data_IF_738884325974
#
_entry.id   IF_738884325974
#
_cell.length_a   1.000
_cell.length_b   1.000
_cell.length_c   1.000
_cell.angle_alpha   90.00
_cell.angle_beta   90.00
_cell.angle_gamma   90.00
#
_symmetry.space_group_name_H-M   'P 1'
#
loop_
_entity.id
_entity.type
_entity.pdbx_description
1 polymer ?
#
# COMPACT_ATOMS: atom_id res chain seq x y z
N UNK A 1 -31.03 25.98 -11.48
CA UNK A 1 -30.38 25.48 -9.88
C UNK A 1 -29.41 24.59 -10.12
N UNK A 2 -28.10 24.60 -8.99
CA UNK A 2 -27.05 23.95 -9.16
C UNK A 2 -27.25 22.56 -8.99
N UNK A 3 -26.54 21.20 -9.48
CA UNK A 3 -25.97 20.19 -8.97
C UNK A 3 -24.55 19.92 -9.76
N UNK A 4 -24.20 19.48 -8.90
CA UNK A 4 -22.20 19.40 -9.39
C UNK A 4 -22.08 17.67 -9.80
N UNK A 5 -21.41 17.79 -11.21
CA UNK A 5 -21.37 16.30 -11.52
C UNK A 5 -19.32 16.24 -11.17
N UNK A 6 -19.31 14.43 -10.14
CA UNK A 6 -17.78 14.64 -9.63
C UNK A 6 -17.84 13.17 -11.07
N UNK A 7 -16.81 13.39 -11.42
CA UNK A 7 -15.94 12.42 -12.85
C UNK A 7 -15.64 11.29 -11.33
N UNK A 8 -16.17 9.73 -11.72
CA UNK A 8 -15.63 9.04 -11.54
C UNK A 8 -15.55 7.66 -12.73
N UNK A 9 -15.01 8.29 -13.51
CA UNK A 9 -14.97 7.63 -14.70
C UNK A 9 -14.77 6.16 -14.39
N UNK A 10 -15.50 5.28 -14.21
CA UNK A 10 -15.12 4.17 -14.20
C UNK A 10 -15.89 3.42 -15.57
N UNK A 11 -15.13 3.22 -16.86
CA UNK A 11 -15.93 2.76 -17.92
C UNK A 11 -16.22 1.56 -18.03
N UNK A 12 -16.83 0.88 -17.13
CA UNK A 12 -17.36 -0.70 -17.56
C UNK A 12 -18.35 -0.67 -18.96
N UNK A 13 -17.02 -0.81 -20.09
CA UNK A 13 -18.15 -1.51 -21.88
C UNK A 13 -18.04 -2.83 -21.17
N UNK A 14 -19.28 -3.40 -20.88
CA UNK A 14 -20.14 -4.49 -21.61
C UNK A 14 -19.58 -4.98 -23.11
N UNK A 15 -18.54 -5.56 -23.79
CA UNK A 15 -19.11 -5.53 -25.08
C UNK A 15 -19.40 -6.65 -25.34
N UNK A 16 -21.32 -6.76 -25.59
CA UNK A 16 -21.74 -8.02 -25.95
C UNK A 16 -21.06 -8.23 -27.57
N UNK A 17 -20.66 -9.03 -27.83
CA UNK A 17 -20.36 -9.51 -29.34
C UNK A 17 -21.22 -10.31 -29.46
N UNK A 18 -22.24 -9.72 -30.01
CA UNK A 18 -23.44 -10.47 -31.06
C UNK A 18 -22.93 -10.05 -32.42
N UNK A 19 -22.44 -10.71 -33.37
CA UNK A 19 -22.35 -10.38 -34.55
C UNK A 19 -23.92 -10.34 -35.47
N UNK A 20 -23.93 -9.03 -35.38
CA UNK A 20 -24.56 -8.91 -36.48
C UNK A 20 -24.17 -7.54 -37.54
N UNK A 21 -24.55 -7.29 -38.66
CA UNK A 21 -23.76 -6.71 -39.94
C UNK A 21 -24.31 -4.97 -39.60
N UNK A 22 -23.54 -4.05 -40.00
CA UNK A 22 -23.84 -2.63 -39.74
C UNK A 22 -22.39 -2.05 -40.95
N UNK A 23 -22.53 -1.37 -41.95
CA UNK A 23 -21.78 -0.78 -42.70
C UNK A 23 -21.58 0.71 -41.77
N UNK A 24 -20.23 1.16 -42.13
CA UNK A 24 -20.23 2.54 -41.70
C UNK A 24 -18.87 2.69 -40.12
N UNK A 25 -17.67 2.65 -40.56
CA UNK A 25 -17.39 3.33 -39.49
C UNK A 25 -16.93 4.17 -39.04
N UNK A 26 -17.23 4.80 -37.68
CA UNK A 26 -17.49 6.31 -37.42
C UNK A 26 -15.74 6.60 -37.55
N UNK A 27 -15.33 8.15 -37.69
CA UNK A 27 -14.59 8.81 -38.04
C UNK A 27 -13.91 8.30 -36.46
N UNK A 28 -12.49 7.88 -36.83
CA UNK A 28 -11.03 7.94 -35.46
C UNK A 28 -11.11 8.89 -35.35
N UNK A 29 -11.61 9.76 -34.01
CA UNK A 29 -11.02 10.59 -33.53
C UNK A 29 -10.02 9.84 -32.22
N UNK A 30 -8.41 10.36 -32.69
CA UNK A 30 -7.69 9.71 -32.21
C UNK A 30 -7.07 10.83 -31.17
N UNK A 31 -7.81 10.44 -29.73
CA UNK A 31 -7.20 11.43 -28.67
C UNK A 31 -5.95 11.14 -28.16
N UNK A 32 -4.83 11.84 -28.66
CA UNK A 32 -3.41 11.45 -28.18
C UNK A 32 -3.72 11.68 -26.42
N UNK A 33 -3.40 10.75 -25.69
CA UNK A 33 -3.06 10.56 -24.07
C UNK A 33 -2.79 12.19 -24.22
N UNK A 34 -3.54 12.87 -23.03
CA UNK A 34 -2.77 13.85 -22.14
C UNK A 34 -1.16 13.53 -21.84
N UNK A 35 -0.36 14.40 -22.70
CA UNK A 35 1.38 14.30 -22.41
C UNK A 35 1.31 14.59 -21.26
N UNK A 36 1.60 13.94 -20.17
CA UNK A 36 2.41 14.43 -19.19
C UNK A 36 3.28 15.52 -19.02
N UNK A 37 2.35 16.43 -19.71
CA UNK A 37 3.37 18.08 -19.32
C UNK A 37 3.35 18.24 -17.94
N UNK A 38 4.87 18.02 -18.05
CA UNK A 38 5.45 18.52 -16.59
C UNK A 38 4.62 18.74 -15.39
N UNK A 39 4.29 18.26 -14.87
CA UNK A 39 3.20 18.59 -13.66
C UNK A 39 4.19 19.86 -12.70
N UNK A 40 3.15 21.01 -12.50
CA UNK A 40 3.91 21.87 -11.94
C UNK A 40 4.32 21.22 -10.02
N UNK A 41 5.54 21.62 -9.85
CA UNK A 41 6.25 21.57 -8.66
C UNK A 41 5.36 21.82 -7.46
N UNK A 42 4.67 21.23 -6.88
CA UNK A 42 3.73 21.41 -5.93
C UNK A 42 4.26 20.78 -4.36
N UNK A 43 4.90 21.65 -3.42
CA UNK A 43 5.05 21.09 -2.48
C UNK A 43 4.09 20.91 -1.87
N UNK A 44 4.06 19.70 -1.06
CA UNK A 44 2.87 18.97 0.15
C UNK A 44 2.70 20.23 1.17
N UNK A 45 1.47 20.57 1.92
CA UNK A 45 1.35 21.15 2.96
C UNK A 45 1.15 20.02 4.04
N UNK A 46 1.41 20.34 4.86
CA UNK A 46 1.35 19.42 6.36
C UNK A 46 1.35 19.56 7.36
N UNK A 47 -0.15 19.50 7.81
CA UNK A 47 -0.78 20.41 9.20
C UNK A 47 -0.96 19.26 9.99
N UNK A 48 -1.11 19.66 11.52
CA UNK A 48 -1.08 18.44 12.27
C UNK A 48 -2.77 19.08 12.51
N UNK A 49 -3.40 17.14 12.59
CA UNK A 49 -4.50 17.19 13.52
C UNK A 49 -4.25 16.67 15.00
N UNK A 50 -4.79 17.41 16.14
CA UNK A 50 -4.61 17.15 17.18
C UNK A 50 -6.02 16.35 17.85
N UNK A 51 -5.43 15.54 18.66
CA UNK A 51 -6.14 14.56 19.64
C UNK A 51 -5.66 14.54 21.04
N UNK A 52 -6.11 15.28 21.98
CA UNK A 52 -5.83 15.37 23.23
C UNK A 52 -6.65 15.69 24.28
N UNK A 53 -6.89 14.54 25.25
CA UNK A 53 -7.30 14.30 26.31
C UNK A 53 -6.90 13.30 27.68
N UNK A 54 -7.46 13.69 28.93
CA UNK A 54 -7.16 12.35 29.89
C UNK A 54 -8.20 11.97 30.65
N UNK A 55 -8.33 10.67 30.95
CA UNK A 55 -9.04 10.41 31.89
C UNK A 55 -8.96 9.28 32.74
N UNK A 56 -9.29 8.89 33.95
CA UNK A 56 -8.94 8.12 34.99
C UNK A 56 -7.61 7.10 34.56
N UNK A 57 -7.64 6.41 33.59
CA UNK A 57 -6.49 5.80 33.14
C UNK A 57 -5.66 5.77 31.94
N UNK A 58 -5.96 7.02 31.40
CA UNK A 58 -4.82 7.24 30.33
C UNK A 58 -5.19 8.33 29.86
N UNK A 59 -3.56 9.32 29.64
CA UNK A 59 -3.67 10.59 28.75
C UNK A 59 -3.14 10.39 27.61
N UNK A 60 -3.90 10.99 26.59
CA UNK A 60 -3.50 10.94 24.93
C UNK A 60 -3.28 12.32 24.45
N UNK A 61 -1.71 12.52 23.89
CA UNK A 61 -1.47 13.68 23.48
C UNK A 61 -0.86 13.41 21.77
N UNK A 62 -1.76 13.19 20.64
CA UNK A 62 -1.83 13.05 19.38
C UNK A 62 -1.39 14.03 18.51
N UNK A 63 -0.33 14.68 17.94
CA UNK A 63 -0.24 15.50 16.62
C UNK A 63 -0.25 14.62 15.41
N UNK A 64 -1.13 13.82 14.44
CA UNK A 64 -1.17 13.10 13.65
C UNK A 64 -1.05 14.52 12.26
N UNK A 65 -0.15 13.68 11.60
CA UNK A 65 0.14 14.88 10.10
C UNK A 65 -0.76 14.60 9.05
N UNK A 66 -1.57 15.58 8.84
CA UNK A 66 -2.38 15.68 7.72
C UNK A 66 -1.45 16.45 6.31
N UNK A 67 -1.57 15.81 5.32
CA UNK A 67 -0.96 16.19 3.70
C UNK A 67 -1.99 16.86 3.21
N UNK A 68 -2.33 18.11 2.97
CA UNK A 68 -2.70 18.51 1.50
C UNK A 68 -2.16 18.32 0.28
N UNK A 69 -2.56 18.03 -0.20
CA UNK A 69 -2.14 18.21 -1.45
C UNK A 69 -3.30 17.82 -2.84
N UNK A 70 -2.63 18.31 -4.20
CA UNK A 70 -3.60 18.59 -5.32
C UNK A 70 -4.59 17.48 -5.76
N UNK A 71 -3.88 16.17 -5.73
CA UNK A 71 -3.87 14.70 -5.93
C UNK A 71 -5.01 14.01 -4.82
N UNK A 72 -6.12 14.35 -4.68
CA UNK A 72 -6.92 13.66 -3.46
C UNK A 72 -6.85 12.61 -2.89
N UNK A 73 -6.61 11.56 -4.20
CA UNK A 73 -6.14 9.95 -3.97
C UNK A 73 -5.01 9.97 -3.51
N UNK A 74 -3.87 10.74 -3.70
CA UNK A 74 -2.39 10.13 -3.58
C UNK A 74 -2.46 10.93 -1.86
N UNK A 75 -3.79 11.80 -1.78
CA UNK A 75 -3.58 12.59 -0.48
C UNK A 75 -4.12 11.82 0.62
N UNK A 76 -5.31 11.06 0.04
CA UNK A 76 -5.43 9.88 1.09
C UNK A 76 -4.78 8.89 1.30
N UNK A 77 -3.53 8.76 0.37
CA UNK A 77 -2.93 7.27 0.43
C UNK A 77 -1.99 7.25 1.16
N UNK A 78 -1.39 8.58 1.57
CA UNK A 78 -0.59 9.29 2.70
C UNK A 78 -0.84 9.08 3.63
N UNK A 79 -1.92 10.14 4.00
CA UNK A 79 -2.88 9.93 5.29
C UNK A 79 -3.19 9.03 5.62
N UNK A 80 -4.02 8.07 4.95
CA UNK A 80 -4.46 6.70 5.76
C UNK A 80 -2.83 6.27 5.95
N UNK A 81 -1.82 6.23 5.38
CA UNK A 81 -0.83 5.26 6.04
C UNK A 81 0.00 5.99 7.25
N UNK A 82 -0.19 6.93 7.12
CA UNK A 82 0.44 7.56 8.53
C UNK A 82 -0.26 7.75 9.90
N UNK A 83 -1.32 7.85 9.81
CA UNK A 83 -3.03 8.26 10.48
C UNK A 83 -3.03 6.45 11.39
N UNK A 84 -3.13 5.96 10.65
CA UNK A 84 -2.95 3.84 10.62
C UNK A 84 -2.09 3.13 12.05
N UNK A 85 -0.49 3.68 12.05
CA UNK A 85 0.21 3.36 12.94
C UNK A 85 -0.23 4.13 14.58
N UNK A 86 -0.35 5.16 14.24
CA UNK A 86 -0.87 6.42 15.34
C UNK A 86 -2.33 5.99 16.27
N UNK A 87 -3.05 5.30 15.17
CA UNK A 87 -4.41 5.03 16.00
C UNK A 87 -4.79 3.64 16.31
N UNK A 88 -3.76 3.31 15.65
CA UNK A 88 -3.44 1.31 16.06
C UNK A 88 -2.68 1.11 17.84
N UNK A 89 -1.96 2.37 18.05
CA UNK A 89 -0.91 2.43 19.13
C UNK A 89 -1.94 3.24 20.01
N UNK A 90 -2.36 4.14 19.77
CA UNK A 90 -3.64 4.90 20.47
C UNK A 90 -4.77 3.83 21.27
N UNK A 91 -5.53 2.92 20.12
CA UNK A 91 -6.21 1.87 20.70
C UNK A 91 -5.96 1.01 21.35
N UNK A 92 -5.19 0.47 20.92
CA UNK A 92 -4.15 -0.95 21.73
C UNK A 92 -3.84 -0.42 23.30
N UNK A 93 -3.37 0.80 23.60
CA UNK A 93 -2.66 1.05 24.66
C UNK A 93 -4.28 1.79 25.65
N UNK A 94 -5.14 2.08 24.91
CA UNK A 94 -5.92 2.69 25.85
C UNK A 94 -6.84 1.29 25.65
N UNK A 95 -7.18 0.78 24.89
CA UNK A 95 -7.74 -0.96 25.65
C UNK A 95 -7.22 -1.61 26.85
N UNK A 96 -5.92 -1.92 26.78
CA UNK A 96 -4.98 -2.10 27.81
C UNK A 96 -5.26 -1.42 29.53
N UNK A 97 -4.80 -0.06 29.45
CA UNK A 97 -4.94 0.90 30.11
C UNK A 97 -6.41 0.52 30.62
N UNK A 98 -7.48 0.38 30.11
CA UNK A 98 -8.84 0.54 30.49
C UNK A 98 -9.09 -0.90 31.03
N UNK A 99 -8.18 -2.17 30.66
CA UNK A 99 -8.81 -3.49 31.19
C UNK A 99 -7.70 -3.75 32.31
N UNK A 100 -6.32 -2.89 32.51
CA UNK A 100 -5.81 -3.10 33.56
C UNK A 100 -6.44 -2.12 34.50
N UNK A 101 -7.13 -1.31 34.69
CA UNK A 101 -7.92 -0.19 35.50
C UNK A 101 -8.87 -0.87 36.21
N UNK A 102 -9.45 -1.49 35.34
CA UNK A 102 -10.92 -2.27 35.73
C UNK A 102 -10.38 -3.32 37.09
N UNK A 103 -9.02 -4.00 36.40
CA UNK A 103 -8.75 -5.69 37.65
C UNK A 103 -8.12 -5.51 38.43
N UNK A 104 -7.35 -3.89 38.36
CA UNK A 104 -6.04 -4.38 39.82
C UNK A 104 -6.87 -4.20 41.19
N UNK A 105 -5.63 -4.98 41.68
CA UNK A 105 -6.38 -4.71 43.14
C UNK A 105 -6.89 -3.32 43.60
N UNK A 106 -7.76 -3.29 44.77
CA UNK A 106 -8.54 -1.91 44.92
C UNK A 106 -7.34 -1.28 45.77
N UNK A 107 -6.41 -1.38 46.64
CA UNK A 107 -5.71 -0.67 46.65
C UNK A 107 -3.90 -0.82 46.23
N UNK A 108 -4.05 -1.37 44.83
CA UNK A 108 -2.66 -1.38 43.94
C UNK A 108 -3.14 0.38 43.44
N UNK A 109 -1.59 0.80 43.28
CA UNK A 109 -1.43 2.40 43.21
C UNK A 109 -1.56 2.03 41.33
N UNK A 110 -2.43 3.25 40.74
CA UNK A 110 -2.51 3.06 39.36
C UNK A 110 -1.78 4.18 38.77
N UNK A 111 -0.70 3.68 37.83
CA UNK A 111 0.19 4.81 37.17
C UNK A 111 -0.78 5.57 35.61
N UNK A 112 -1.58 6.91 35.14
CA UNK A 112 -2.25 6.47 34.10
C UNK A 112 -1.20 6.35 33.20
N UNK A 113 -1.50 5.53 31.78
CA UNK A 113 -0.88 5.29 30.45
C UNK A 113 -0.58 6.49 29.88
N UNK A 114 0.20 6.43 29.07
CA UNK A 114 0.31 7.62 28.51
C UNK A 114 0.49 7.50 27.48
N UNK A 115 -0.18 7.54 25.83
CA UNK A 115 0.22 7.65 24.18
C UNK A 115 0.80 9.42 23.84
N UNK A 116 1.77 9.59 23.34
CA UNK A 116 1.94 10.83 22.35
C UNK A 116 2.31 10.65 21.08
N UNK A 117 1.98 11.44 20.30
CA UNK A 117 2.86 10.97 19.26
C UNK A 117 3.05 12.44 18.20
N UNK A 118 4.39 12.75 17.67
CA UNK A 118 4.55 14.35 17.30
C UNK A 118 5.60 13.73 15.76
N UNK A 119 5.19 14.69 14.62
CA UNK A 119 5.84 14.59 13.49
C UNK A 119 7.51 15.37 12.87
N UNK A 120 8.07 15.35 11.79
CA UNK A 120 8.75 16.49 11.43
C UNK A 120 8.96 16.21 10.10
N UNK A 121 8.69 17.27 8.99
CA UNK A 121 8.66 16.92 7.54
C UNK A 121 9.99 17.56 7.18
N UNK A 122 10.82 16.81 7.08
CA UNK A 122 12.49 16.45 7.18
C UNK A 122 12.84 17.07 5.60
N UNK A 123 12.13 16.72 4.34
CA UNK A 123 12.31 17.38 3.59
C UNK A 123 11.02 16.99 2.63
N UNK A 124 10.69 18.04 1.49
CA UNK A 124 9.72 18.51 1.05
C UNK A 124 9.84 19.67 -0.22
N UNK A 125 10.09 18.32 -1.61
CA UNK A 125 10.85 19.12 -2.63
C UNK A 125 10.97 18.34 -3.90
N UNK A 126 10.20 18.58 -5.44
CA UNK A 126 10.84 17.89 -6.26
C UNK A 126 10.49 16.22 -6.14
N UNK A 127 8.77 17.22 -6.14
CA UNK A 127 7.78 15.72 -6.02
C UNK A 127 8.30 14.70 -4.82
N UNK A 128 8.93 14.52 -4.21
CA UNK A 128 9.26 14.00 -2.96
C UNK A 128 8.98 14.71 -1.64
N UNK A 129 8.09 14.18 -0.55
CA UNK A 129 8.14 14.46 0.89
C UNK A 129 8.63 13.52 1.54
N UNK A 130 9.73 14.20 2.92
CA UNK A 130 10.25 13.12 3.74
C UNK A 130 9.43 13.54 5.22
N UNK A 131 8.77 12.78 5.71
CA UNK A 131 7.91 12.54 7.32
C UNK A 131 7.90 12.19 8.24
N UNK A 132 9.23 12.35 8.99
CA UNK A 132 9.03 11.33 10.46
C UNK A 132 8.09 11.39 11.56
N UNK A 133 7.07 10.42 11.63
CA UNK A 133 6.70 10.09 12.72
C UNK A 133 6.97 9.39 14.00
N UNK A 134 7.12 10.48 15.34
CA UNK A 134 7.43 9.47 16.31
C UNK A 134 6.70 9.41 17.05
N UNK A 135 6.36 8.06 18.00
CA UNK A 135 5.59 7.67 18.51
C UNK A 135 5.75 7.00 19.95
N UNK A 136 5.15 7.58 21.28
CA UNK A 136 5.63 7.04 22.23
C UNK A 136 4.28 6.40 23.23
N UNK A 137 4.45 5.67 23.95
CA UNK A 137 3.17 4.95 24.59
C UNK A 137 4.44 4.46 26.47
N UNK A 138 3.57 5.10 27.05
CA UNK A 138 3.75 4.26 28.61
C UNK A 138 2.60 3.44 29.14
N UNK A 139 2.99 2.10 29.63
CA UNK A 139 2.14 1.16 29.89
C UNK A 139 2.54 0.86 31.70
N UNK A 140 3.04 1.80 32.01
CA UNK A 140 3.53 1.04 33.22
C UNK A 140 5.08 0.93 33.60
N UNK A 141 5.79 0.33 34.21
CA UNK A 141 7.42 -0.26 34.37
C UNK A 141 8.30 1.76 34.10
N UNK A 142 9.36 0.77 34.26
CA UNK A 142 11.22 1.71 34.15
C UNK A 142 10.64 3.07 33.31
N UNK A 143 10.56 2.40 32.43
CA UNK A 143 10.06 3.64 31.06
C UNK A 143 9.26 3.61 29.93
N UNK A 144 8.73 4.33 29.11
CA UNK A 144 7.46 4.54 27.80
C UNK A 144 8.82 3.49 26.85
N UNK A 145 7.80 3.31 25.69
CA UNK A 145 8.40 2.69 24.74
C UNK A 145 8.74 4.09 23.71
N UNK A 146 9.40 3.99 22.88
CA UNK A 146 9.85 5.25 21.82
C UNK A 146 9.76 4.83 20.01
N UNK A 147 9.15 4.86 19.22
CA UNK A 147 9.05 4.19 18.08
C UNK A 147 9.30 5.53 16.87
N UNK A 148 10.22 5.39 15.88
CA UNK A 148 10.08 6.38 14.54
C UNK A 148 10.28 5.76 13.61
N UNK A 149 8.84 5.94 12.84
CA UNK A 149 8.65 5.74 11.90
C UNK A 149 8.99 6.70 10.63
N UNK A 150 9.75 6.51 9.75
CA UNK A 150 10.03 7.60 8.34
C UNK A 150 9.04 7.07 7.52
N UNK A 151 8.43 7.86 6.46
CA UNK A 151 7.63 7.71 5.12
C UNK A 151 8.34 8.76 4.40
N UNK A 152 8.98 8.18 3.03
CA UNK A 152 9.48 9.06 2.11
C UNK A 152 9.07 8.93 0.81
N UNK A 153 7.86 9.76 0.78
CA UNK A 153 6.93 9.48 0.02
C UNK A 153 7.23 9.96 -1.55
N UNK A 154 6.51 9.45 -2.85
CA UNK A 154 7.02 10.11 -3.62
C UNK A 154 5.17 10.86 -4.01
N UNK A 155 5.45 11.73 -4.31
CA UNK A 155 4.08 13.15 -4.35
C UNK A 155 3.32 12.52 -5.50
N UNK A 156 3.35 12.09 -6.56
CA UNK A 156 2.96 11.51 -7.56
C UNK A 156 2.30 10.36 -7.46
N UNK A 157 2.78 9.19 -6.89
CA UNK A 157 1.98 7.72 -6.06
C UNK A 157 1.66 8.06 -4.82
N UNK A 158 1.68 8.99 -4.00
CA UNK A 158 1.72 9.07 -2.72
C UNK A 158 2.42 7.36 -1.86
N UNK A 159 2.95 6.97 -2.61
CA UNK A 159 3.90 5.66 -2.39
C UNK A 159 5.38 6.12 -1.60
N UNK A 160 5.66 4.93 -0.16
CA UNK A 160 6.69 5.37 0.35
C UNK A 160 8.06 4.39 -0.35
N UNK A 161 9.03 4.73 -0.83
CA UNK A 161 10.31 4.43 -1.47
C UNK A 161 11.44 3.37 -0.72
N UNK A 162 12.37 2.75 -0.99
CA UNK A 162 13.47 1.99 -0.34
C UNK A 162 14.75 3.06 -0.70
N UNK A 163 15.94 2.87 -0.18
CA UNK A 163 16.91 3.71 -0.85
C UNK A 163 17.70 3.63 -2.28
N UNK A 164 17.10 2.51 -2.60
CA UNK A 164 17.55 2.17 -4.32
C UNK A 164 16.67 3.09 -5.21
N UNK A 165 15.23 3.63 -4.46
CA UNK A 165 14.35 4.47 -5.34
C UNK A 165 14.96 6.09 -5.08
N UNK A 166 15.59 6.29 -4.63
CA UNK A 166 16.02 7.38 -3.97
C UNK A 166 17.86 7.58 -3.97
N UNK A 167 18.59 6.69 -4.99
CA UNK A 167 19.89 7.04 -4.74
C UNK A 167 20.09 6.15 -6.18
N UNK A 168 21.01 6.23 -6.58
CA UNK A 168 22.01 5.99 -8.31
C UNK A 168 22.69 4.50 -7.84
N UNK A 169 22.10 3.61 -8.34
CA UNK A 169 23.04 2.26 -8.47
C UNK A 169 24.24 2.27 -8.48
N UNK A 170 24.62 2.84 -9.56
CA UNK A 170 26.13 3.21 -9.83
C UNK A 170 26.95 4.13 -8.82
N UNK A 171 26.40 4.63 -7.55
CA UNK A 171 26.76 5.77 -6.77
C UNK A 171 27.32 4.39 -5.09
N UNK A 172 27.17 3.31 -5.50
CA UNK A 172 27.15 1.97 -4.50
C UNK A 172 26.52 2.29 -3.15
N UNK A 173 25.72 3.12 -3.46
CA UNK A 173 24.94 3.26 -1.91
C UNK A 173 25.43 2.67 -0.71
N UNK A 174 25.28 1.96 -1.11
CA UNK A 174 25.12 0.50 0.04
C UNK A 174 26.43 0.90 1.21
N UNK A 175 27.39 0.36 0.16
CA UNK A 175 28.72 0.90 1.20
C UNK A 175 28.68 1.77 1.23
N UNK A 176 28.53 3.26 0.47
CA UNK A 176 28.83 4.72 1.04
C UNK A 176 28.23 4.82 2.56
N UNK A 177 27.08 4.78 2.29
CA UNK A 177 26.35 4.44 3.63
C UNK A 177 27.02 3.72 4.97
N UNK A 178 27.16 2.30 4.61
CA UNK A 178 27.87 1.30 5.51
C UNK A 178 29.17 2.16 6.19
N UNK A 179 29.82 2.76 5.24
CA UNK A 179 31.21 3.28 5.60
C UNK A 179 31.24 4.46 6.63
N UNK A 180 29.77 5.07 6.34
CA UNK A 180 29.92 6.15 6.85
C UNK A 180 29.37 6.49 8.37
N UNK A 181 28.64 5.31 8.48
CA UNK A 181 27.60 4.57 9.79
C UNK A 181 29.09 4.08 10.41
N UNK A 182 29.34 3.36 9.79
CA UNK A 182 31.10 2.61 10.80
C UNK A 182 31.56 4.09 11.02
N UNK A 183 32.05 5.03 10.51
CA UNK A 183 32.78 5.69 10.51
C UNK A 183 32.51 6.86 11.74
N UNK A 184 30.96 7.25 11.37
CA UNK A 184 30.31 8.02 13.21
C UNK A 184 30.04 7.11 14.35
N UNK A 185 29.74 5.92 14.39
CA UNK A 185 30.27 4.78 15.02
C UNK A 185 31.34 4.75 15.80
N UNK A 186 32.56 4.63 15.12
CA UNK A 186 33.84 4.46 15.62
C UNK A 186 34.25 5.95 16.64
N UNK A 187 33.95 7.39 15.82
CA UNK A 187 33.82 8.03 16.94
C UNK A 187 33.19 8.47 18.32
N UNK A 188 32.75 7.62 18.65
CA UNK A 188 31.92 7.21 19.65
C UNK A 188 31.74 5.94 20.41
N UNK A 189 32.36 5.14 20.06
CA UNK A 189 32.13 3.87 20.19
C UNK A 189 31.49 3.44 21.53
N UNK A 190 31.35 3.96 22.97
CA UNK A 190 31.08 3.65 23.99
C UNK A 190 29.78 3.65 23.81
N UNK A 191 28.89 4.54 22.97
CA UNK A 191 27.56 5.15 23.23
C UNK A 191 26.56 3.76 22.52
N UNK A 192 27.86 2.57 21.84
CA UNK A 192 27.11 1.48 21.23
C UNK A 192 27.07 0.03 21.73
N UNK A 193 26.16 -0.95 21.64
CA UNK A 193 26.69 -2.71 22.25
C UNK A 193 28.40 -2.47 21.75
N UNK A 194 29.04 -3.41 22.69
CA UNK A 194 29.69 -4.22 22.06
C UNK A 194 30.13 -4.98 20.83
N UNK A 195 31.26 -4.86 20.24
CA UNK A 195 31.93 -5.48 18.93
C UNK A 195 30.62 -5.24 17.61
N UNK A 196 29.79 -3.94 17.52
CA UNK A 196 28.80 -3.42 16.53
C UNK A 196 29.71 -3.59 15.43
N UNK A 197 30.68 -2.81 15.33
CA UNK A 197 31.67 -2.90 14.28
C UNK A 197 32.01 -3.98 13.16
N UNK A 198 31.91 -4.78 14.13
CA UNK A 198 32.26 -5.95 13.45
C UNK A 198 31.24 -6.68 12.92
N UNK A 199 30.02 -6.61 13.97
CA UNK A 199 28.87 -7.63 13.30
C UNK A 199 28.02 -6.70 12.48
N UNK A 200 28.27 -5.03 12.10
CA UNK A 200 26.82 -4.52 10.82
C UNK A 200 28.01 -4.87 9.58
N UNK A 201 27.45 -5.62 9.14
CA UNK A 201 28.20 -6.11 7.71
C UNK A 201 27.76 -5.44 6.44
N UNK A 202 26.40 -4.88 6.55
CA UNK A 202 26.10 -4.14 5.02
C UNK A 202 24.28 -3.01 5.87
N UNK A 203 24.10 -2.65 4.81
CA UNK A 203 22.52 -1.96 4.72
C UNK A 203 21.45 -2.50 3.97
N UNK A 204 20.83 -3.03 4.95
CA UNK A 204 19.55 -3.91 4.59
C UNK A 204 18.60 -3.19 3.40
N UNK A 205 17.74 -4.04 2.82
CA UNK A 205 17.17 -3.74 1.78
C UNK A 205 15.71 -2.10 2.19
N UNK A 206 15.28 -2.83 3.39
CA UNK A 206 14.24 -2.27 4.28
C UNK A 206 15.31 -1.25 5.18
N UNK A 207 16.06 -1.06 5.70
CA UNK A 207 16.73 -0.27 6.15
C UNK A 207 16.26 1.16 6.21
N UNK A 208 15.52 1.21 7.39
CA UNK A 208 15.25 2.66 8.03
C UNK A 208 15.90 3.86 7.54
N UNK A 209 15.49 4.57 7.23
CA UNK A 209 16.07 6.10 6.78
C UNK A 209 14.79 6.99 6.14
N UNK A 210 15.11 8.09 6.28
CA UNK A 210 14.64 9.59 5.86
C UNK A 210 15.20 10.45 5.45
N UNK A 211 14.52 11.33 4.42
CA UNK A 211 15.44 12.40 3.73
C UNK A 211 15.55 13.74 4.22
N UNK A 212 16.81 14.55 4.42
CA UNK A 212 16.76 15.99 4.49
C UNK A 212 17.28 16.86 3.57
N UNK A 213 17.33 18.09 3.45
CA UNK A 213 17.99 18.85 2.52
C UNK A 213 19.38 18.56 2.20
N UNK A 214 19.91 18.56 2.77
CA UNK A 214 21.34 18.04 2.78
C UNK A 214 22.30 16.53 2.85
N UNK A 215 21.11 15.54 3.39
CA UNK A 215 21.66 14.11 3.62
C UNK A 215 20.69 13.39 3.66
N UNK A 216 20.82 12.06 3.51
CA UNK A 216 20.07 10.88 4.40
C UNK A 216 20.46 10.61 5.35
N UNK A 217 19.43 10.71 6.34
CA UNK A 217 19.80 9.76 7.65
C UNK A 217 19.26 8.96 7.53
N UNK A 218 20.13 7.54 8.12
CA UNK A 218 19.75 6.09 8.38
C UNK A 218 19.84 6.35 9.81
N UNK A 219 18.61 5.98 10.27
CA UNK A 219 18.54 5.22 11.95
C UNK A 219 17.87 3.86 12.25
N UNK A 220 18.78 3.47 13.39
CA UNK A 220 18.49 2.53 13.72
C UNK A 220 17.23 2.24 15.22
N UNK A 221 16.46 1.70 15.41
CA UNK A 221 15.20 1.39 15.97
C UNK A 221 16.22 1.17 18.05
N UNK A 222 15.38 1.40 18.71
CA UNK A 222 15.86 1.43 20.55
C UNK A 222 16.18 -0.02 20.26
N UNK A 223 17.11 -0.17 21.16
CA UNK A 223 17.85 -1.58 21.63
C UNK A 223 18.56 -2.05 20.03
N UNK A 224 18.28 -1.48 18.82
CA UNK A 224 18.91 -2.41 17.55
C UNK A 224 20.39 -2.82 17.77
N UNK A 225 20.77 -1.23 17.79
CA UNK A 225 22.48 -1.18 17.70
C UNK A 225 23.47 -0.89 18.64
N UNK A 226 22.37 0.32 20.18
CA UNK A 226 22.85 0.59 21.31
C UNK A 226 22.04 0.88 22.52
N UNK A 227 21.96 0.56 23.61
CA UNK A 227 20.97 0.39 24.54
C UNK A 227 20.72 1.82 24.68
N UNK A 228 19.23 1.40 25.56
CA UNK A 228 18.11 2.16 25.79
C UNK A 228 18.35 3.86 25.50
N UNK A 229 19.29 4.08 26.55
CA UNK A 229 19.80 5.29 27.47
C UNK A 229 20.99 5.97 25.80
N UNK A 230 21.08 5.68 25.30
CA UNK A 230 21.60 6.12 23.74
C UNK A 230 20.56 6.70 22.66
N UNK A 231 19.32 6.72 23.03
CA UNK A 231 18.10 6.90 22.47
C UNK A 231 17.70 5.80 20.83
N UNK A 232 17.45 6.49 19.90
CA UNK A 232 17.77 5.93 18.68
C UNK A 232 18.33 6.52 17.86
N UNK A 233 19.30 5.66 17.53
CA UNK A 233 20.52 6.37 16.73
C UNK A 233 20.31 6.83 15.66
N UNK A 234 20.59 8.05 14.81
CA UNK A 234 20.69 8.56 14.12
C UNK A 234 22.35 8.95 13.50
N UNK A 235 22.19 8.40 12.18
CA UNK A 235 23.71 8.62 11.44
C UNK A 235 23.46 9.45 9.49
N UNK A 236 23.74 10.60 9.51
CA UNK A 236 23.60 11.55 8.59
C UNK A 236 24.41 11.36 7.94
N UNK A 237 23.84 11.23 6.45
CA UNK A 237 25.21 11.05 5.20
C UNK A 237 24.83 11.95 4.51
N UNK A 238 25.77 13.15 4.10
CA UNK A 238 25.62 14.09 3.30
C UNK A 238 25.72 13.36 1.82
N UNK A 239 24.89 14.31 1.17
CA UNK A 239 24.53 14.33 -0.55
C UNK A 239 26.04 14.24 -1.33
N UNK A 240 26.51 14.96 -0.79
CA UNK A 240 28.13 14.83 -1.30
C UNK A 240 28.82 13.99 -0.94
N UNK A 241 28.69 12.55 -0.58
CA UNK A 241 29.31 11.27 -0.49
C UNK A 241 28.84 10.46 -1.54
N UNK A 242 27.68 10.77 -2.69
CA UNK A 242 27.54 9.97 -3.39
C UNK A 242 27.61 10.81 -4.45
N UNK A 243 27.90 10.11 -5.38
CA UNK A 243 28.77 10.36 -6.87
C UNK A 243 27.69 11.31 -7.73
N UNK A 244 26.18 10.98 -7.66
CA UNK A 244 25.14 11.58 -8.37
C UNK A 244 24.21 12.35 -7.15
N UNK A 245 24.40 12.00 -6.50
CA UNK A 245 23.58 12.84 -5.28
C UNK A 245 22.06 12.11 -5.16
N UNK A 246 21.25 12.95 -4.80
CA UNK A 246 19.87 12.19 -4.57
C UNK A 246 18.76 12.43 -6.14
N UNK A 247 18.14 11.39 -6.88
CA UNK A 247 17.65 11.08 -7.97
C UNK A 247 16.58 12.37 -8.15
N UNK A 248 16.55 12.96 -9.39
CA UNK A 248 16.10 14.53 -9.69
C UNK A 248 14.32 13.85 -9.70
N UNK A 249 14.09 13.08 -10.63
CA UNK A 249 12.76 12.37 -10.95
C UNK A 249 12.65 10.87 -10.36
N UNK A 250 12.73 11.06 -8.87
CA UNK A 250 12.05 10.05 -8.06
C UNK A 250 10.44 9.54 -8.95
N UNK A 251 10.63 8.44 -9.23
CA UNK A 251 9.19 7.73 -9.44
C UNK A 251 9.05 6.24 -8.97
N UNK A 252 8.46 6.09 -7.43
CA UNK A 252 8.37 5.13 -6.95
C UNK A 252 7.34 4.21 -8.62
N UNK A 253 8.00 3.24 -8.47
CA UNK A 253 6.97 1.94 -9.19
C UNK A 253 6.05 1.18 -8.35
N UNK A 254 4.91 0.80 -8.23
CA UNK A 254 4.19 -0.15 -8.51
C UNK A 254 4.75 -1.47 -8.03
N UNK A 255 5.20 -1.97 -6.92
CA UNK A 255 5.28 -3.34 -6.89
C UNK A 255 4.62 -4.18 -7.20
N UNK A 256 5.00 -5.36 -8.39
CA UNK A 256 4.49 -6.19 -9.21
C UNK A 256 2.95 -6.57 -8.81
N UNK A 257 1.69 -5.68 -9.26
CA UNK A 257 0.35 -6.32 -9.26
C UNK A 257 0.52 -7.58 -10.04
N UNK A 258 0.05 -8.90 -10.07
CA UNK A 258 0.33 -9.93 -10.28
C UNK A 258 -1.37 -10.56 -10.28
N UNK A 259 -1.32 -10.90 -11.92
CA UNK A 259 -2.37 -11.75 -12.09
C UNK A 259 -2.63 -13.33 -11.72
N UNK A 260 -3.34 -13.81 -10.84
CA UNK A 260 -3.00 -15.47 -10.27
C UNK A 260 -4.14 -15.99 -11.01
N UNK A 261 -3.99 -16.80 -11.78
CA UNK A 261 -5.49 -17.78 -12.19
C UNK A 261 -5.87 -19.20 -11.40
N UNK A 262 -7.12 -18.58 -10.93
CA UNK A 262 -8.11 -19.90 -10.45
C UNK A 262 -8.54 -20.79 -11.23
N UNK A 263 -8.43 -21.80 -10.39
CA UNK A 263 -9.85 -22.80 -11.21
C UNK A 263 -10.45 -23.64 -10.80
N UNK A 264 -11.48 -24.07 -11.10
CA UNK A 264 -12.69 -25.13 -10.74
C UNK A 264 -13.38 -25.46 -11.80
N UNK A 265 -13.44 -27.20 -11.71
CA UNK A 265 -13.84 -27.91 -12.92
C UNK A 265 -14.60 -28.72 -11.71
N UNK A 266 -15.87 -28.60 -12.36
CA UNK A 266 -17.20 -29.66 -11.79
C UNK A 266 -18.35 -30.39 -13.25
N UNK A 267 -17.92 -31.81 -13.31
CA UNK A 267 -18.43 -32.66 -14.15
C UNK A 267 -19.88 -33.06 -14.02
N UNK A 268 -20.97 -32.92 -14.39
CA UNK A 268 -22.11 -33.91 -14.42
C UNK A 268 -22.99 -34.32 -15.45
N UNK A 269 -23.69 -34.61 -15.46
CA UNK A 269 -24.85 -35.62 -16.05
C UNK A 269 -25.39 -34.62 -17.10
N UNK A 270 -26.17 -33.49 -16.78
CA UNK A 270 -26.89 -32.58 -17.44
C UNK A 270 -25.96 -31.02 -17.50
N UNK A 271 -24.88 -30.92 -17.20
CA UNK A 271 -24.12 -29.85 -16.55
C UNK A 271 -23.14 -29.93 -16.10
N UNK A 272 -22.04 -29.27 -16.70
CA UNK A 272 -20.39 -29.44 -16.66
C UNK A 272 -20.11 -27.81 -16.30
N UNK A 273 -19.25 -27.41 -15.47
CA UNK A 273 -18.50 -26.23 -15.44
C UNK A 273 -16.76 -26.56 -15.49
N UNK A 274 -16.52 -25.43 -16.47
CA UNK A 274 -14.94 -25.29 -16.88
C UNK A 274 -14.47 -23.94 -16.73
N UNK A 275 -14.28 -23.19 -15.19
CA UNK A 275 -13.58 -22.16 -14.49
C UNK A 275 -12.28 -21.84 -14.51
N UNK A 276 -11.32 -20.85 -15.35
CA UNK A 276 -10.26 -20.54 -15.26
C UNK A 276 -10.08 -19.42 -15.51
N UNK A 277 -10.12 -18.29 -14.27
CA UNK A 277 -10.81 -16.92 -14.30
C UNK A 277 -8.99 -16.48 -13.52
N UNK A 278 -8.91 -15.01 -13.37
CA UNK A 278 -8.22 -14.33 -13.39
C UNK A 278 -8.54 -13.81 -11.81
N UNK A 279 -7.52 -14.03 -10.84
CA UNK A 279 -7.51 -12.94 -9.24
C UNK A 279 -5.91 -11.82 -9.45
N UNK A 280 -6.64 -10.69 -9.32
CA UNK A 280 -5.94 -9.75 -8.90
C UNK A 280 -5.11 -9.65 -7.63
N UNK A 281 -3.84 -9.87 -7.37
CA UNK A 281 -3.11 -9.92 -6.08
C UNK A 281 -2.02 -8.88 -5.93
N UNK A 282 -1.57 -8.57 -4.86
CA UNK A 282 -0.40 -7.69 -4.12
C UNK A 282 -1.25 -6.06 -5.21
N UNK A 283 -2.34 -5.61 -5.15
CA UNK A 283 -3.03 -4.66 -5.01
C UNK A 283 -2.71 -3.68 -4.03
N UNK A 284 -2.15 -2.53 -4.20
CA UNK A 284 -1.37 -1.56 -2.96
C UNK A 284 -2.50 -1.17 -1.87
N UNK A 285 -4.06 -1.10 -2.66
CA UNK A 285 -5.08 -0.87 -1.56
C UNK A 285 -6.34 -2.65 -2.00
N UNK A 286 -5.83 -3.02 -0.36
CA UNK A 286 -6.33 -4.51 -0.29
C UNK A 286 -8.00 -4.46 -0.29
N UNK A 287 -8.84 -3.07 -0.52
CA UNK A 287 -10.20 -3.20 -0.16
C UNK A 287 -10.52 -2.82 -1.79
N UNK A 288 -10.13 -2.44 -2.72
CA UNK A 288 -9.84 -2.18 -4.22
C UNK A 288 -9.72 -3.69 -4.63
N UNK A 289 -8.81 -4.54 -4.32
CA UNK A 289 -8.02 -5.42 -5.07
C UNK A 289 -9.58 -6.76 -4.48
N UNK A 290 -9.61 -6.80 -3.68
CA UNK A 290 -11.27 -7.64 -2.76
C UNK A 290 -12.62 -7.27 -3.65
N UNK A 291 -12.32 -5.47 -3.96
CA UNK A 291 -13.84 -5.89 -4.80
C UNK A 291 -13.81 -5.94 -5.96
N UNK A 292 -12.76 -5.95 -6.87
CA UNK A 292 -11.90 -6.17 -8.24
C UNK A 292 -12.36 -7.54 -8.37
N UNK A 293 -11.83 -8.64 -7.28
CA UNK A 293 -12.30 -10.08 -7.59
C UNK A 293 -13.76 -10.72 -6.83
N UNK A 294 -14.12 -9.75 -6.20
CA UNK A 294 -15.54 -9.73 -5.70
C UNK A 294 -16.71 -9.59 -6.74
N UNK A 295 -16.26 -8.51 -7.84
CA UNK A 295 -17.04 -8.21 -9.08
C UNK A 295 -16.55 -9.54 -10.10
N UNK A 296 -15.25 -9.92 -10.79
CA UNK A 296 -15.13 -11.25 -11.44
C UNK A 296 -15.94 -11.82 -10.60
N UNK A 297 -15.84 -12.69 -9.78
CA UNK A 297 -16.64 -13.76 -9.58
C UNK A 297 -17.97 -14.00 -8.99
N UNK A 298 -18.74 -12.64 -8.52
CA UNK A 298 -20.13 -12.39 -8.75
C UNK A 298 -20.43 -12.40 -10.30
N UNK A 299 -19.42 -12.02 -11.11
CA UNK A 299 -20.53 -12.13 -12.57
C UNK A 299 -20.06 -13.29 -13.33
N UNK A 300 -18.84 -14.24 -12.88
CA UNK A 300 -19.12 -15.87 -13.50
C UNK A 300 -20.05 -16.88 -12.88
N UNK A 301 -20.78 -15.93 -10.96
CA UNK A 301 -21.61 -16.60 -10.41
C UNK A 301 -22.87 -16.60 -11.23
N UNK A 302 -23.53 -15.32 -11.67
CA UNK A 302 -24.20 -15.52 -12.18
C UNK A 302 -24.12 -15.81 -14.16
N UNK A 303 -23.47 -15.93 -14.92
CA UNK A 303 -23.24 -16.42 -16.06
C UNK A 303 -23.25 -18.02 -15.68
N UNK A 304 -22.86 -18.54 -14.84
CA UNK A 304 -22.91 -19.72 -14.32
C UNK A 304 -24.27 -20.19 -14.12
N UNK A 305 -25.00 -19.53 -13.61
CA UNK A 305 -26.59 -19.89 -12.78
C UNK A 305 -27.07 -19.42 -14.13
N UNK A 306 -27.40 -18.70 -15.02
CA UNK A 306 -28.02 -18.73 -15.89
C UNK A 306 -27.97 -19.93 -16.92
N UNK A 307 -26.42 -20.39 -17.22
CA UNK A 307 -26.61 -21.60 -18.14
C UNK A 307 -27.25 -22.82 -17.29
N UNK A 308 -26.92 -22.82 -16.12
CA UNK A 308 -27.57 -24.27 -15.36
C UNK A 308 -29.12 -24.43 -15.51
N UNK A 309 -29.64 -23.13 -15.25
CA UNK A 309 -31.06 -22.61 -15.67
C UNK A 309 -31.54 -23.25 -16.94
N UNK A 310 -30.75 -23.16 -17.99
CA UNK A 310 -30.94 -23.39 -19.43
C UNK A 310 -30.57 -25.02 -19.60
N UNK A 311 -29.93 -25.57 -18.72
CA UNK A 311 -29.65 -26.87 -18.48
C UNK A 311 -31.01 -27.62 -17.94
N UNK A 312 -31.28 -26.88 -16.76
CA UNK A 312 -32.17 -27.56 -16.01
C UNK A 312 -33.94 -27.60 -16.95
N UNK A 313 -33.92 -26.49 -18.25
CA UNK A 313 -34.95 -26.29 -18.71
C UNK A 313 -34.66 -27.17 -20.06
N UNK A 314 -33.77 -27.98 -20.09
CA UNK A 314 -33.40 -28.74 -20.94
C UNK A 314 -33.65 -30.37 -20.71
N UNK A 315 -33.51 -30.43 -19.39
CA UNK A 315 -33.64 -31.55 -18.88
C UNK A 315 -34.78 -32.96 -19.83
N UNK A 316 -34.40 -33.91 -20.03
CA UNK A 316 -35.04 -34.70 -21.00
C UNK A 316 -35.34 -34.86 -22.35
N UNK A 317 -34.63 -33.64 -22.94
CA UNK A 317 -34.86 -32.85 -24.23
C UNK A 317 -33.94 -33.68 -25.11
N UNK A 318 -33.77 -34.06 -26.34
CA UNK A 318 -32.91 -34.34 -27.17
C UNK A 318 -32.81 -33.98 -28.39
N UNK A 319 -31.29 -33.68 -28.62
CA UNK A 319 -31.00 -32.70 -29.68
C UNK A 319 -30.86 -33.41 -30.88
N UNK A 320 -30.70 -32.67 -32.16
CA UNK A 320 -30.84 -33.26 -33.11
C UNK A 320 -30.38 -34.53 -34.27
N UNK A 321 -29.75 -35.03 -33.02
CA UNK A 321 -28.75 -36.22 -32.68
C UNK A 321 -29.25 -37.37 -32.36
N UNK A 322 -30.65 -36.74 -31.62
CA UNK A 322 -31.29 -37.46 -30.88
C UNK A 322 -30.24 -38.77 -29.55
N UNK A 323 -29.28 -37.28 -29.27
CA UNK A 323 -28.99 -37.37 -27.64
C UNK A 323 -29.63 -36.38 -26.72
N UNK A 324 -29.48 -36.77 -24.90
CA UNK A 324 -29.99 -35.91 -24.54
C UNK A 324 -29.07 -34.37 -24.49
N UNK A 325 -29.92 -33.45 -24.00
CA UNK A 325 -29.22 -32.17 -24.80
C UNK A 325 -28.58 -31.63 -23.15
N UNK A 326 -27.22 -31.84 -23.10
CA UNK A 326 -26.19 -31.35 -22.00
C UNK A 326 -25.80 -30.06 -21.99
N UNK A 327 -25.53 -29.22 -21.16
CA UNK A 327 -24.83 -27.66 -21.07
C UNK A 327 -23.36 -27.79 -20.39
N UNK A 328 -22.48 -27.15 -21.21
CA UNK A 328 -21.49 -26.55 -20.82
C UNK A 328 -21.26 -25.15 -20.32
N UNK A 329 -20.73 -24.79 -19.21
CA UNK A 329 -20.44 -23.38 -19.04
C UNK A 329 -18.99 -23.74 -18.59
N UNK A 330 -18.19 -22.54 -19.82
CA UNK A 330 -16.50 -22.37 -19.64
C UNK A 330 -16.39 -20.93 -19.29
N UNK A 331 -15.34 -20.62 -18.46
CA UNK A 331 -14.90 -19.60 -18.76
C UNK A 331 -13.06 -19.48 -18.54
N UNK A 332 -12.99 -18.50 -19.83
CA UNK A 332 -11.43 -18.60 -19.80
C UNK A 332 -10.62 -17.39 -19.76
N UNK A 333 -9.76 -16.91 -19.13
CA UNK A 333 -9.02 -15.91 -19.33
C UNK A 333 -7.43 -16.32 -19.59
N UNK A 334 -7.35 -15.77 -21.36
CA UNK A 334 -6.27 -16.00 -21.51
C UNK A 334 -4.65 -14.87 -21.69
N UNK A 335 -5.61 -13.68 -21.72
CA UNK A 335 -5.10 -12.35 -22.27
C UNK A 335 -5.01 -11.25 -21.19
N UNK A 336 -3.94 -10.61 -20.37
CA UNK A 336 -3.98 -9.60 -19.73
C UNK A 336 -3.11 -8.53 -19.93
N UNK A 337 -3.35 -7.50 -19.84
CA UNK A 337 -2.67 -6.25 -19.60
C UNK A 337 -2.43 -5.35 -18.46
N UNK A 338 -0.86 -5.59 -17.33
CA UNK A 338 -0.61 -4.69 -16.82
C UNK A 338 0.31 -3.91 -16.89
N UNK A 339 -0.12 -2.06 -16.59
CA UNK A 339 1.37 -1.28 -16.49
C UNK A 339 0.61 -0.53 -14.88
N UNK A 340 1.38 0.68 -14.55
CA UNK A 340 1.35 1.43 -13.48
C UNK A 340 -0.15 1.77 -12.94
N UNK A 341 -0.37 2.14 -14.47
CA UNK A 341 -2.02 3.21 -14.38
C UNK A 341 -3.41 2.31 -15.10
N UNK A 342 -3.05 1.08 -15.35
CA UNK A 342 -3.82 0.24 -16.28
C UNK A 342 -3.85 -1.40 -15.55
N UNK A 343 -5.29 -2.61 -15.45
CA UNK A 343 -4.74 -3.56 -15.73
C UNK A 343 -6.83 -3.79 -16.60
N UNK A 344 -5.98 -4.48 -17.77
CA UNK A 344 -6.74 -4.54 -18.58
C UNK A 344 -6.97 -6.30 -18.55
N UNK A 345 -8.27 -7.02 -18.74
CA UNK A 345 -8.41 -8.19 -17.99
C UNK A 345 -9.63 -8.47 -19.38
N UNK A 346 -9.24 -10.09 -19.91
CA UNK A 346 -10.17 -10.44 -21.01
C UNK A 346 -10.56 -11.07 -20.33
N UNK A 347 -12.21 -11.82 -20.16
CA UNK A 347 -12.30 -13.02 -19.30
C UNK A 347 -13.56 -13.06 -20.81
N UNK A 348 -13.36 -14.49 -20.94
CA UNK A 348 -14.73 -14.98 -22.44
C UNK A 348 -15.23 -16.57 -21.62
N UNK A 349 -16.60 -16.19 -21.81
CA UNK A 349 -17.73 -16.39 -21.55
C UNK A 349 -18.12 -17.23 -22.51
N UNK A 350 -18.04 -19.12 -22.24
CA UNK A 350 -18.89 -20.06 -23.64
C UNK A 350 -19.74 -20.75 -22.61
N UNK A 351 -21.39 -21.06 -23.56
CA UNK A 351 -22.19 -21.55 -23.00
C UNK A 351 -22.42 -22.36 -24.76
N UNK A 352 -22.55 -24.21 -24.36
CA UNK A 352 -22.54 -24.86 -25.50
C UNK A 352 -23.95 -25.98 -24.88
N UNK A 353 -24.70 -26.14 -25.64
CA UNK A 353 -25.38 -27.54 -25.73
C UNK A 353 -24.70 -28.57 -26.50
N UNK A 354 -24.84 -29.63 -26.11
CA UNK A 354 -24.21 -30.75 -26.77
C UNK A 354 -24.32 -30.99 -27.78
#
# INVERSE_FOLDING_TARGET
MKKIIFGIIVCLIFSINSIVLAKDKPPTVEINPPRLVSAPTYNAIVEPKEVKYTNDYIEVDLKIPLITYNNKVTEKIMNDKMEKPIMDLKNSTEKEAKEFFNTKEKDQPFMKYNVTSDYEVTYNQGNVLSVVVTLYNYTGGAHGNTEKIAYNFDLNTGKTGYLKDFLYEEDNYRKVILDEVRNQISKEPDKYFKDILNTLHGIPYDQNFYLTKDGIVIYYPLYDIAPYVAGIPEFKIPYSKFKHGLKKDVSIKSDNVSIEKEQSVKKGENYSEYLYYPQIKNLDNPIIEKQINTIITKDISNFTKDVKKKAELSKGKLNIYNRPVTWGASVYSDEYFVNPDLISIDITYSANDG
#
